data_IF_475434387690
#
_entry.id   IF_475434387690
#
_cell.length_a   1.000
_cell.length_b   1.000
_cell.length_c   1.000
_cell.angle_alpha   90.00
_cell.angle_beta   90.00
_cell.angle_gamma   90.00
#
_symmetry.space_group_name_H-M   'P 1'
#
loop_
_entity.id
_entity.type
_entity.pdbx_description
1 polymer ?
#
# COMPACT_ATOMS: atom_id res chain seq x y z
N UNK A 1 53.60 -4.29 0.09
CA UNK A 1 53.12 -4.63 1.11
C UNK A 1 52.41 -3.37 1.75
N UNK A 2 53.33 -2.34 2.10
CA UNK A 2 52.76 -0.90 2.34
C UNK A 2 50.90 -0.23 1.57
N UNK A 3 51.28 -0.94 0.02
CA UNK A 3 50.15 -0.17 -0.56
C UNK A 3 49.17 -1.25 -0.50
N UNK A 4 49.14 -2.42 -0.07
CA UNK A 4 48.44 -3.16 -0.19
C UNK A 4 47.25 -3.37 1.03
N UNK A 5 48.33 -2.93 2.29
CA UNK A 5 47.73 -2.53 3.98
C UNK A 5 46.25 -1.36 3.45
N UNK A 6 47.23 -0.55 3.15
CA UNK A 6 46.47 1.07 2.82
C UNK A 6 45.49 0.72 1.82
N UNK A 7 44.82 -0.17 0.63
CA UNK A 7 43.67 -0.08 0.32
C UNK A 7 42.96 -0.93 1.06
N UNK A 8 43.24 -2.05 2.13
CA UNK A 8 42.54 -2.72 3.25
C UNK A 8 41.99 -1.66 3.91
N UNK A 9 42.80 -1.02 4.69
CA UNK A 9 42.23 -0.05 5.60
C UNK A 9 41.07 0.82 4.84
N UNK A 10 41.40 1.45 3.61
CA UNK A 10 40.47 2.63 2.70
C UNK A 10 38.98 1.40 2.45
N UNK A 11 39.53 0.26 2.13
CA UNK A 11 38.07 -0.30 1.61
C UNK A 11 37.04 -1.03 3.38
N UNK A 12 37.98 -0.92 4.38
CA UNK A 12 37.51 -1.34 5.34
C UNK A 12 36.74 0.10 6.04
N UNK A 13 37.21 1.39 5.74
CA UNK A 13 36.42 2.30 6.16
C UNK A 13 35.55 3.01 5.44
N UNK A 14 35.62 2.64 4.25
CA UNK A 14 34.15 2.63 2.87
C UNK A 14 32.88 1.39 3.48
N UNK A 15 33.35 0.16 3.65
CA UNK A 15 31.92 -0.54 3.92
C UNK A 15 31.79 -0.16 5.59
N UNK A 16 32.56 0.19 6.59
CA UNK A 16 32.13 0.41 7.72
C UNK A 16 30.91 2.08 7.20
N UNK A 17 31.46 2.73 6.19
CA UNK A 17 30.68 3.94 6.72
C UNK A 17 29.23 3.72 5.78
N UNK A 18 29.46 2.91 4.55
CA UNK A 18 28.07 2.60 3.94
C UNK A 18 27.29 1.41 5.07
N UNK A 19 28.00 0.80 5.60
CA UNK A 19 26.99 0.19 6.58
C UNK A 19 26.71 1.09 7.71
N UNK A 20 26.81 2.05 8.28
CA UNK A 20 26.59 3.27 9.18
C UNK A 20 25.48 3.90 8.38
N UNK A 21 26.01 4.51 6.94
CA UNK A 21 24.39 4.85 6.34
C UNK A 21 23.53 4.26 6.53
N UNK A 22 23.59 3.21 5.97
CA UNK A 22 22.83 1.90 5.31
C UNK A 22 21.73 1.65 6.80
N UNK A 23 22.72 1.91 8.14
CA UNK A 23 21.96 1.64 9.45
C UNK A 23 21.46 3.03 9.87
N UNK A 24 21.30 4.26 9.72
CA UNK A 24 20.79 5.44 9.45
C UNK A 24 19.36 5.99 9.13
N UNK A 25 19.92 5.38 7.55
CA UNK A 25 18.91 6.07 6.61
C UNK A 25 17.99 5.44 6.24
N UNK A 26 16.98 4.19 6.72
CA UNK A 26 15.77 3.64 6.45
C UNK A 26 15.93 3.52 5.31
N UNK A 27 16.99 2.43 4.20
CA UNK A 27 17.48 2.07 3.56
C UNK A 27 16.84 0.75 3.72
N UNK A 28 16.05 -0.18 2.97
CA UNK A 28 15.67 -1.33 3.22
C UNK A 28 16.08 -2.76 2.17
N UNK A 29 16.92 -3.53 2.29
CA UNK A 29 17.22 -4.80 0.96
C UNK A 29 15.55 -5.21 0.95
N UNK A 30 14.68 -5.49 1.80
CA UNK A 30 13.57 -6.14 1.81
C UNK A 30 12.55 -5.33 1.83
N UNK A 31 11.17 -5.18 0.91
CA UNK A 31 10.33 -3.90 0.62
C UNK A 31 9.34 -4.59 1.98
N UNK A 32 9.57 -6.01 1.80
CA UNK A 32 8.30 -6.39 3.13
C UNK A 32 9.21 -6.11 4.34
N UNK A 33 10.56 -6.25 4.86
CA UNK A 33 10.81 -6.14 6.24
C UNK A 33 10.53 -4.14 6.46
N UNK A 34 10.89 -3.03 5.36
CA UNK A 34 10.69 -1.96 5.16
C UNK A 34 8.99 -1.55 5.94
N UNK A 35 8.36 -2.27 5.36
CA UNK A 35 6.96 -2.15 6.09
C UNK A 35 6.60 -2.51 7.30
N UNK A 36 6.94 -3.98 7.60
CA UNK A 36 7.13 -4.49 8.98
C UNK A 36 7.94 -3.73 9.83
N UNK A 37 8.61 -2.94 9.73
CA UNK A 37 9.44 -2.36 10.46
C UNK A 37 8.76 -0.97 10.84
N UNK A 38 7.89 -0.14 10.35
CA UNK A 38 7.08 0.63 10.09
C UNK A 38 6.16 0.29 11.22
N UNK A 39 5.66 -1.26 11.05
CA UNK A 39 4.01 -1.63 11.88
C UNK A 39 4.56 -1.78 13.03
N UNK A 40 5.44 -2.45 13.25
CA UNK A 40 6.17 -2.84 14.46
C UNK A 40 6.37 -1.41 15.67
N UNK A 41 7.01 -0.41 14.86
CA UNK A 41 7.21 1.15 15.98
C UNK A 41 5.55 1.73 15.58
N UNK A 42 4.51 1.46 15.32
CA UNK A 42 3.26 1.80 15.52
C UNK A 42 2.40 0.82 16.19
N UNK A 43 2.98 -0.27 16.57
CA UNK A 43 2.61 -1.50 17.64
C UNK A 43 1.60 -2.25 17.06
N UNK A 44 1.18 -2.31 15.52
CA UNK A 44 0.22 -2.91 14.95
C UNK A 44 0.71 -4.60 14.62
N UNK A 45 1.73 -5.14 14.89
CA UNK A 45 2.03 -5.94 15.34
C UNK A 45 1.72 -7.43 16.10
N UNK A 46 1.08 -8.45 16.03
CA UNK A 46 1.49 -9.03 14.99
C UNK A 46 -0.39 -8.75 14.07
N UNK A 47 0.29 -8.94 12.74
CA UNK A 47 -0.87 -8.88 11.55
C UNK A 47 -0.04 -9.85 10.57
N UNK A 48 -1.09 -9.82 9.72
CA UNK A 48 -1.29 -10.57 8.61
C UNK A 48 -1.10 -10.32 7.10
N UNK A 49 -0.69 -10.21 6.42
CA UNK A 49 -0.42 -9.77 4.99
C UNK A 49 -1.27 -10.15 4.17
N UNK A 50 -2.21 -9.86 3.73
CA UNK A 50 -3.38 -9.86 2.69
C UNK A 50 -2.55 -9.59 1.03
N UNK A 51 -2.07 -8.40 0.97
CA UNK A 51 -1.96 -7.88 -0.18
C UNK A 51 -0.26 -7.89 -0.34
N UNK A 52 0.18 -8.55 -1.20
CA UNK A 52 1.66 -7.31 -2.05
C UNK A 52 1.55 -7.41 -3.85
N UNK A 53 0.83 -6.08 -3.92
CA UNK A 53 0.81 -5.93 -5.18
C UNK A 53 2.08 -5.04 -5.69
N UNK A 54 2.78 -5.30 -6.76
CA UNK A 54 4.08 -4.77 -7.40
C UNK A 54 3.72 -4.10 -8.97
N UNK A 55 4.24 -3.14 -8.81
CA UNK A 55 4.40 -2.12 -10.06
C UNK A 55 5.78 -2.01 -10.28
N UNK A 56 6.34 -1.32 -11.09
CA UNK A 56 7.90 -1.23 -11.99
C UNK A 56 8.71 -0.56 -10.39
N UNK A 57 8.29 0.40 -9.73
CA UNK A 57 9.19 0.95 -8.62
C UNK A 57 8.73 1.05 -7.17
N UNK A 58 7.31 0.21 -7.23
CA UNK A 58 6.58 0.58 -5.92
C UNK A 58 6.34 -1.07 -5.78
N UNK A 59 5.86 -1.05 -4.41
CA UNK A 59 5.21 -2.60 -3.68
C UNK A 59 4.33 -2.01 -2.85
N UNK A 60 3.05 -2.13 -3.28
CA UNK A 60 1.76 -2.14 -1.91
C UNK A 60 1.83 -3.66 -1.28
N UNK A 61 1.51 -3.18 -0.04
CA UNK A 61 0.81 -4.23 0.95
C UNK A 61 -0.52 -3.37 2.00
N UNK A 62 -1.25 -4.66 1.99
CA UNK A 62 -1.80 -4.62 2.94
C UNK A 62 -1.83 -5.54 3.81
N UNK A 63 -2.02 -5.03 5.31
CA UNK A 63 -1.57 -5.89 6.38
C UNK A 63 -2.97 -5.64 7.12
N UNK A 64 -3.31 -6.56 7.81
CA UNK A 64 -4.77 -6.93 8.72
C UNK A 64 -4.44 -7.92 9.91
N UNK A 65 -5.50 -7.05 11.48
CA UNK A 65 -5.33 -7.86 12.60
C UNK A 65 -6.62 -7.95 12.88
N UNK A 66 -7.11 -8.42 14.06
CA UNK A 66 -8.34 -8.57 14.48
C UNK A 66 -9.75 -7.33 14.79
N UNK A 67 -8.76 -5.79 14.75
CA UNK A 67 -8.99 -4.58 14.73
C UNK A 67 -8.29 -3.59 14.03
N UNK A 68 -8.03 -3.98 12.91
CA UNK A 68 -7.43 -2.56 12.36
C UNK A 68 -6.55 -3.65 11.00
N UNK A 69 -6.42 -2.29 10.04
CA UNK A 69 -6.04 -2.62 8.85
C UNK A 69 -4.89 -1.95 8.51
N UNK A 70 -3.78 -1.98 7.53
CA UNK A 70 -2.74 -1.02 7.69
C UNK A 70 -2.25 -1.40 5.52
N UNK A 71 -2.49 -0.25 5.12
CA UNK A 71 -2.17 0.05 3.98
C UNK A 71 -0.88 0.79 3.79
N UNK A 72 0.13 0.10 3.17
CA UNK A 72 1.55 0.57 3.08
C UNK A 72 2.05 0.68 1.47
N UNK A 73 2.67 1.75 1.26
CA UNK A 73 3.45 1.95 -0.01
C UNK A 73 4.92 1.68 0.14
N UNK A 74 6.15 1.32 -0.28
CA UNK A 74 6.92 1.11 -0.65
C UNK A 74 7.85 1.70 -1.61
N UNK A 75 8.96 2.22 -2.01
CA UNK A 75 9.42 2.61 -3.32
C UNK A 75 10.97 2.00 -3.18
N UNK A 76 10.79 1.52 -4.39
CA UNK A 76 12.52 0.82 -4.79
C UNK A 76 13.21 2.38 -5.44
N UNK A 77 14.49 2.46 -4.57
CA UNK A 77 14.89 3.30 -4.52
C UNK A 77 16.32 3.14 -5.78
N UNK A 78 17.17 3.88 -6.01
CA UNK A 78 18.24 3.24 -6.55
C UNK A 78 19.12 1.54 -6.31
N UNK A 79 19.78 1.04 -7.47
CA UNK A 79 19.62 0.13 -6.96
C UNK A 79 18.85 -1.04 -6.43
N UNK A 80 18.94 -1.69 -5.29
CA UNK A 80 17.89 -2.66 -4.99
C UNK A 80 17.64 -2.30 -3.51
N UNK A 81 17.84 -1.32 -3.02
CA UNK A 81 17.10 -1.13 -1.83
C UNK A 81 15.58 -0.10 -2.07
N UNK A 82 15.35 -0.34 -0.89
CA UNK A 82 13.61 0.15 -0.65
C UNK A 82 13.76 1.12 0.73
N UNK A 83 12.39 1.91 0.40
CA UNK A 83 12.21 3.59 1.39
C UNK A 83 10.73 3.58 1.72
N UNK A 84 10.07 3.78 2.81
CA UNK A 84 8.45 3.54 2.85
C UNK A 84 8.45 4.93 2.19
N UNK A 85 7.27 4.81 1.45
CA UNK A 85 7.02 5.94 0.56
C UNK A 85 5.30 5.98 0.77
N UNK A 86 4.76 5.84 1.85
CA UNK A 86 3.28 6.47 2.33
C UNK A 86 2.70 5.30 2.85
N UNK A 87 1.43 5.53 3.82
CA UNK A 87 0.49 4.63 4.20
C UNK A 87 -0.65 5.15 5.02
N UNK A 88 -1.67 4.06 5.26
CA UNK A 88 -2.44 4.73 6.23
C UNK A 88 -3.02 3.61 6.85
N UNK A 89 -3.25 3.57 8.41
CA UNK A 89 -3.72 2.90 9.31
C UNK A 89 -5.21 2.90 9.44
N UNK A 90 -6.17 1.66 9.63
CA UNK A 90 -7.74 2.06 9.88
C UNK A 90 -8.00 1.51 11.01
N UNK A 91 -8.67 1.60 11.66
CA UNK A 91 -8.90 1.13 13.38
C UNK A 91 -10.17 0.91 13.60
N UNK A 92 -10.95 -0.74 14.26
CA UNK A 92 -11.76 -1.05 14.57
C UNK A 92 -13.16 -1.00 13.20
N UNK A 93 -12.31 -1.63 12.57
CA UNK A 93 -12.89 -1.94 11.02
C UNK A 93 -14.23 -2.76 11.42
N UNK A 94 -14.05 -3.72 11.90
CA UNK A 94 -15.04 -5.01 12.04
C UNK A 94 -16.16 -4.30 12.48
N UNK A 95 -16.18 -3.31 13.12
CA UNK A 95 -17.35 -2.61 13.68
C UNK A 95 -18.01 -1.18 12.83
N UNK A 96 -17.55 -1.23 11.60
CA UNK A 96 -18.29 -0.50 10.43
C UNK A 96 -19.75 -0.90 10.37
N UNK A 97 -20.85 -0.15 10.52
CA UNK A 97 -22.32 -0.17 10.19
C UNK A 97 -22.45 -0.50 8.49
N UNK A 98 -21.57 0.16 7.70
CA UNK A 98 -21.95 0.51 6.44
C UNK A 98 -21.67 -1.12 5.44
N UNK A 99 -22.17 -0.99 4.43
CA UNK A 99 -21.87 -2.50 3.74
C UNK A 99 -20.46 -2.23 3.46
N UNK A 100 -19.70 -1.52 2.96
CA UNK A 100 -18.27 -1.78 2.88
C UNK A 100 -17.81 -0.54 3.47
N UNK A 101 -16.37 -0.36 3.16
CA UNK A 101 -15.10 0.93 4.03
C UNK A 101 -14.32 0.92 2.50
N UNK A 102 -14.30 2.15 1.95
CA UNK A 102 -13.27 2.91 1.49
C UNK A 102 -12.11 3.50 2.19
N UNK A 103 -11.17 2.51 1.73
CA UNK A 103 -9.50 3.49 1.69
C UNK A 103 -9.00 3.14 0.72
N UNK A 104 -8.03 4.40 0.46
CA UNK A 104 -7.42 5.15 -0.83
C UNK A 104 -5.86 5.40 -0.48
N UNK A 105 -4.87 5.37 -1.38
CA UNK A 105 -3.63 5.88 -0.90
C UNK A 105 -2.83 6.25 -2.54
N UNK A 106 -1.82 6.98 -2.41
CA UNK A 106 -1.53 7.35 -3.89
C UNK A 106 -0.20 7.64 -3.22
N UNK A 107 0.83 7.48 -4.42
CA UNK A 107 2.40 7.69 -4.69
C UNK A 107 2.24 8.76 -6.03
N UNK A 108 3.41 8.94 -6.44
CA UNK A 108 3.62 9.80 -7.44
C UNK A 108 3.11 9.16 -8.53
N UNK A 109 3.04 8.17 -8.78
CA UNK A 109 2.73 7.57 -10.37
C UNK A 109 1.55 6.46 -10.42
N UNK A 110 1.09 6.04 -8.98
CA UNK A 110 -0.29 4.62 -8.97
C UNK A 110 -0.78 5.40 -7.87
N UNK A 111 -2.25 4.99 -8.09
CA UNK A 111 -3.57 5.54 -6.96
C UNK A 111 -3.87 4.00 -6.59
N UNK A 112 -4.00 3.91 -5.44
CA UNK A 112 -4.47 2.75 -4.66
C UNK A 112 -6.09 2.68 -4.09
N UNK A 113 -6.69 1.38 -4.68
CA UNK A 113 -8.17 1.68 -3.97
C UNK A 113 -8.35 0.68 -3.40
N UNK A 114 -9.00 0.81 -2.13
CA UNK A 114 -8.87 -0.40 -1.15
C UNK A 114 -10.56 -0.48 -0.81
N UNK A 115 -10.69 -1.65 -1.04
CA UNK A 115 -12.28 -1.58 -0.16
C UNK A 115 -12.27 -2.92 1.12
N UNK A 116 -12.91 -2.80 2.01
CA UNK A 116 -13.16 -3.81 2.77
C UNK A 116 -14.58 -4.21 3.34
N UNK A 117 -15.40 -5.33 2.73
CA UNK A 117 -16.13 -5.88 2.62
C UNK A 117 -16.81 -5.88 4.31
N UNK A 118 -17.58 -5.41 4.73
CA UNK A 118 -18.63 -5.55 5.89
C UNK A 118 -19.58 -6.40 5.57
N UNK A 119 -20.41 -6.48 4.22
CA UNK A 119 -21.19 -7.45 4.21
C UNK A 119 -20.82 -8.70 3.21
N UNK A 120 -20.82 -9.83 3.16
CA UNK A 120 -20.61 -10.86 2.39
C UNK A 120 -21.69 -11.10 1.15
N UNK A 121 -22.33 -10.57 1.21
CA UNK A 121 -23.29 -10.08 -0.39
C UNK A 121 -22.49 -9.28 -1.20
N UNK A 122 -21.97 -8.42 -1.32
CA UNK A 122 -21.49 -7.72 -1.89
C UNK A 122 -20.09 -8.65 -2.78
N UNK A 123 -20.68 -8.56 -4.02
CA UNK A 123 -19.73 -9.44 -4.76
C UNK A 123 -18.86 -8.18 -5.67
N UNK A 124 -18.99 -7.09 -5.90
CA UNK A 124 -18.11 -6.26 -6.66
C UNK A 124 -18.35 -4.99 -6.42
N UNK A 125 -17.32 -3.74 -6.46
CA UNK A 125 -17.42 -2.49 -6.00
C UNK A 125 -17.06 -1.67 -7.64
N UNK A 126 -17.16 -1.15 -8.01
CA UNK A 126 -17.14 -0.36 -8.62
C UNK A 126 -16.59 1.52 -8.53
N UNK A 127 -15.90 1.80 -8.74
CA UNK A 127 -15.45 3.15 -8.51
C UNK A 127 -15.33 3.99 -9.87
N UNK A 128 -16.14 4.78 -10.31
CA UNK A 128 -16.29 5.27 -11.35
C UNK A 128 -15.18 7.10 -11.28
N UNK A 129 -14.36 7.13 -11.69
CA UNK A 129 -13.00 8.47 -11.38
C UNK A 129 -13.96 9.66 -12.02
N UNK A 130 -14.32 10.41 -11.40
CA UNK A 130 -14.57 12.07 -11.64
C UNK A 130 -13.68 12.91 -12.57
N UNK A 131 -12.61 13.04 -12.42
CA UNK A 131 -11.69 13.33 -13.29
C UNK A 131 -11.66 13.19 -14.68
N UNK A 132 -11.74 11.44 -15.10
CA UNK A 132 -11.65 11.09 -16.92
C UNK A 132 -12.50 9.97 -16.34
N UNK A 133 -13.87 9.57 -15.98
CA UNK A 133 -14.66 8.59 -15.70
C UNK A 133 -13.78 7.22 -15.66
N UNK A 134 -13.18 6.82 -15.60
CA UNK A 134 -11.93 5.62 -15.65
C UNK A 134 -13.04 4.97 -14.66
N UNK A 135 -13.22 3.44 -15.04
CA UNK A 135 -13.82 2.87 -13.73
C UNK A 135 -12.59 1.59 -13.21
N UNK A 136 -12.70 2.01 -11.95
CA UNK A 136 -11.63 0.96 -11.13
C UNK A 136 -12.97 -0.14 -10.88
N UNK A 137 -12.42 -1.09 -10.91
CA UNK A 137 -12.98 -2.43 -10.88
C UNK A 137 -12.44 -3.70 -9.50
N UNK A 138 -13.25 -3.63 -8.47
CA UNK A 138 -12.73 -3.66 -7.19
C UNK A 138 -13.63 -5.52 -7.08
N UNK A 139 -13.46 -6.80 -7.95
CA UNK A 139 -14.28 -8.14 -7.86
C UNK A 139 -13.38 -9.34 -7.03
N UNK A 140 -12.15 -8.68 -7.11
CA UNK A 140 -11.23 -9.51 -6.48
C UNK A 140 -10.80 -10.16 -5.33
N UNK A 141 -11.62 -10.51 -4.54
CA UNK A 141 -11.70 -10.66 -2.72
C UNK A 141 -10.37 -11.44 -2.32
N UNK A 142 -9.67 -11.23 -0.91
CA UNK A 142 -9.04 -12.28 -0.32
C UNK A 142 -9.01 -11.82 0.92
N UNK A 143 -9.71 -12.95 1.23
CA UNK A 143 -10.30 -12.80 2.93
C UNK A 143 -11.77 -11.41 2.72
N UNK A 144 -11.92 -10.61 3.41
CA UNK A 144 -12.74 -9.29 2.75
C UNK A 144 -12.16 -8.32 2.26
N UNK A 145 -11.20 -7.78 1.91
CA UNK A 145 -10.05 -7.09 1.03
C UNK A 145 -10.54 -7.69 -0.54
N UNK A 146 -10.37 -6.29 -0.98
CA UNK A 146 -10.23 -6.00 -2.28
C UNK A 146 -9.55 -5.02 -2.72
N UNK A 147 -8.75 -5.01 -3.55
CA UNK A 147 -7.23 -4.01 -3.88
C UNK A 147 -6.91 -4.07 -5.20
N UNK A 148 -6.69 -2.72 -5.65
CA UNK A 148 -6.01 -2.19 -6.69
C UNK A 148 -5.57 -1.56 -7.05
N UNK A 149 -4.34 -1.64 -7.72
CA UNK A 149 -3.62 -0.47 -8.49
C UNK A 149 -3.55 0.01 -9.72
N UNK A 150 -3.79 1.18 -9.75
CA UNK A 150 -3.70 1.75 -11.33
C UNK A 150 -3.19 2.92 -10.98
N UNK A 151 -2.16 3.09 -12.44
CA UNK A 151 -1.37 4.58 -12.82
C UNK A 151 -2.22 5.44 -12.52
N UNK A 152 -1.29 6.67 -12.29
CA UNK A 152 -2.23 8.06 -12.19
C UNK A 152 -2.25 8.44 -13.32
N UNK A 153 -3.29 8.94 -13.48
CA UNK A 153 -4.19 10.07 -14.46
C UNK A 153 -3.10 11.04 -14.90
N UNK A 154 -2.71 11.91 -13.37
CA UNK A 154 -1.83 13.12 -13.19
C UNK A 154 -1.05 13.46 -11.99
N UNK A 155 -0.32 14.41 -11.88
CA UNK A 155 0.62 14.82 -10.61
C UNK A 155 -0.45 15.33 -10.11
N UNK A 156 -1.14 16.10 -10.12
CA UNK A 156 -2.49 17.12 -9.18
C UNK A 156 -3.85 16.29 -9.06
N UNK A 157 -4.06 15.03 -9.79
CA UNK A 157 -4.88 14.60 -9.58
C UNK A 157 -5.71 14.64 -8.35
N UNK A 158 -7.34 14.41 -8.20
CA UNK A 158 -8.12 14.68 -6.94
C UNK A 158 -8.63 12.79 -7.21
N UNK A 159 -7.79 12.14 -6.49
CA UNK A 159 -7.89 10.78 -7.28
C UNK A 159 -9.23 9.80 -6.71
N UNK A 160 -9.79 10.26 -5.53
CA UNK A 160 -11.00 10.07 -4.73
C UNK A 160 -12.05 10.55 -5.12
N UNK A 161 -12.48 11.19 -5.60
CA UNK A 161 -13.31 12.21 -6.00
C UNK A 161 -14.08 10.84 -7.07
N UNK A 162 -15.21 10.99 -7.09
CA UNK A 162 -16.03 10.30 -7.87
C UNK A 162 -17.50 9.39 -7.25
N UNK A 163 -18.04 8.46 -8.34
CA UNK A 163 -19.01 7.86 -7.91
C UNK A 163 -18.55 5.81 -7.47
N UNK A 164 -19.25 5.82 -6.17
CA UNK A 164 -18.73 4.35 -6.15
C UNK A 164 -19.78 3.45 -6.13
N UNK A 165 -20.59 2.12 -6.31
CA UNK A 165 -20.94 1.59 -6.22
C UNK A 165 -20.62 0.01 -6.31
N UNK A 166 -21.39 -0.02 -5.27
CA UNK A 166 -21.41 -1.83 -4.68
C UNK A 166 -22.74 -2.44 -5.30
N UNK A 167 -22.35 -4.22 -6.02
CA UNK A 167 -23.50 -4.89 -6.60
C UNK A 167 -23.09 -6.14 -5.74
N UNK A 168 -24.25 -6.78 -5.64
CA UNK A 168 -24.65 -8.30 -5.38
C UNK A 168 -23.74 -9.19 -5.95
N UNK A 169 -24.09 -10.46 -5.72
CA UNK A 169 -23.30 -11.15 -7.09
C UNK A 169 -24.98 -11.49 -8.16
N UNK A 170 -25.95 -10.98 -8.27
CA UNK A 170 -26.93 -10.98 -9.07
C UNK A 170 -26.70 -9.89 -9.91
N UNK A 171 -25.94 -8.93 -9.80
CA UNK A 171 -25.40 -7.82 -10.31
C UNK A 171 -26.52 -6.23 -9.87
N UNK A 172 -27.43 -6.47 -8.88
CA UNK A 172 -28.05 -5.62 -8.33
C UNK A 172 -27.36 -4.75 -7.18
N UNK A 173 -27.60 -3.11 -7.98
CA UNK A 173 -27.32 -1.80 -6.70
C UNK A 173 -27.60 -2.52 -5.69
N UNK A 174 -26.52 -2.28 -4.45
CA UNK A 174 -26.79 -2.77 -3.18
C UNK A 174 -26.35 -1.39 -2.29
N UNK A 175 -25.63 -0.58 -3.17
CA UNK A 175 -24.75 0.93 -2.49
C UNK A 175 -24.45 1.91 -3.55
N UNK A 176 -24.53 2.97 -3.26
CA UNK A 176 -24.42 3.99 -4.35
C UNK A 176 -23.76 4.94 -3.40
N UNK A 177 -22.67 5.96 -3.57
CA UNK A 177 -21.50 6.85 -2.92
C UNK A 177 -21.30 7.89 -3.85
N UNK A 178 -21.72 9.34 -3.37
CA UNK A 178 -20.90 9.76 -4.50
C UNK A 178 -19.75 11.01 -3.55
N UNK A 179 -18.67 10.76 -4.11
CA UNK A 179 -17.56 11.72 -3.28
C UNK A 179 -17.16 13.02 -4.22
N UNK A 180 -17.96 13.99 -4.04
CA UNK A 180 -17.67 15.80 -4.50
C UNK A 180 -16.20 16.40 -4.20
#
# INVERSE_FOLDING_TARGET
MKRIKQIGISLGVLILTLFLIYWTSGFYFSPQACVEDSLRGLYFMPAEKIFDIRTENYVYYLYANDHQYALHSVRKTALFFYVAAGGSTHNDYPKSTEPFDLDFSADQVNEVFLVHRNRPDIAKVEWELAEDSRKALLDQWKDDFAMIVLPRSGADSVFWQGTVRAYDAQGKLVDERVFP
#
